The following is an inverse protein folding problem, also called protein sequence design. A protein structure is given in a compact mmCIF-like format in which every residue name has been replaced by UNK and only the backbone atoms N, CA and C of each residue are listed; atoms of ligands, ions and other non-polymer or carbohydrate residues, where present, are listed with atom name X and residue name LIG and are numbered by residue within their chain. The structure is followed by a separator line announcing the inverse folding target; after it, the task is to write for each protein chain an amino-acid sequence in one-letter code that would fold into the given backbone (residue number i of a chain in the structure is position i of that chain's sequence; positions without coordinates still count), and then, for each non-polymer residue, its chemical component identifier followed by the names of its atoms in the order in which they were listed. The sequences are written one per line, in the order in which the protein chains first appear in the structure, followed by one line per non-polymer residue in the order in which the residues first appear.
data_IF_647009066488
#
_entry.id   IF_647009066488
#
_cell.length_a   1.000
_cell.length_b   1.000
_cell.length_c   1.000
_cell.angle_alpha   90.00
_cell.angle_beta   90.00
_cell.angle_gamma   90.00
#
_symmetry.space_group_name_H-M   'P 1'
#
loop_
_entity.id
_entity.type
_entity.pdbx_description
1 polymer ?
#
# COMPACT_ATOMS: atom_id res chain seq x y z
N UNK A 1 -8.91 -41.68 9.50
CA UNK A 1 -9.19 -41.04 8.48
C UNK A 1 -9.75 -39.69 8.91
N UNK A 2 -9.43 -38.68 9.08
CA UNK A 2 -9.83 -37.45 9.76
C UNK A 2 -10.10 -36.60 8.48
N UNK A 3 -10.63 -35.29 8.03
CA UNK A 3 -10.61 -34.51 7.44
C UNK A 3 -9.60 -33.64 7.18
N UNK A 4 -8.57 -34.01 6.10
CA UNK A 4 -7.37 -32.88 5.74
C UNK A 4 -8.35 -31.81 5.08
N UNK A 5 -8.25 -30.76 6.55
CA UNK A 5 -8.62 -29.30 5.81
C UNK A 5 -7.67 -28.88 4.84
N UNK A 6 -7.92 -28.48 3.50
CA UNK A 6 -7.40 -27.80 2.21
C UNK A 6 -6.98 -26.67 3.29
N UNK A 7 -5.76 -26.31 3.18
CA UNK A 7 -5.50 -24.84 3.41
C UNK A 7 -5.30 -24.31 2.15
N UNK A 8 -6.14 -22.85 1.96
CA UNK A 8 -6.27 -22.23 1.27
C UNK A 8 -4.48 -21.34 1.12
N UNK A 9 -3.75 -22.19 -0.45
CA UNK A 9 -2.61 -21.90 -0.40
C UNK A 9 -2.23 -19.45 -0.65
N UNK A 10 -2.79 -19.26 0.16
CA UNK A 10 -2.93 -17.85 -0.12
C UNK A 10 -1.00 -17.41 -0.29
N UNK A 11 -1.46 -16.40 -1.62
CA UNK A 11 -0.80 -15.64 -2.42
C UNK A 11 0.48 -14.95 -1.34
N UNK A 12 1.15 -15.76 -1.58
CA UNK A 12 2.96 -15.45 -0.94
C UNK A 12 3.82 -14.20 -1.94
N UNK A 13 2.90 -13.18 -1.80
CA UNK A 13 3.92 -12.28 -2.61
C UNK A 13 4.78 -11.18 -1.48
N UNK A 14 6.69 -11.58 -1.88
CA UNK A 14 7.55 -11.15 -0.67
C UNK A 14 8.25 -10.37 -1.49
N UNK A 15 7.99 -8.81 -1.07
CA UNK A 15 8.79 -7.70 -1.63
C UNK A 15 9.83 -7.66 -0.71
N UNK A 16 11.06 -8.25 -1.06
CA UNK A 16 12.41 -7.86 -0.30
C UNK A 16 13.15 -6.73 -1.16
N UNK A 17 13.64 -5.92 -0.59
CA UNK A 17 14.59 -5.10 -0.88
C UNK A 17 15.88 -5.09 0.14
N UNK A 18 16.66 -5.97 -1.18
CA UNK A 18 18.45 -5.59 -0.73
C UNK A 18 19.01 -4.21 -1.73
N UNK A 19 19.46 -3.79 -0.02
CA UNK A 19 19.92 -2.72 -0.35
C UNK A 19 21.67 -2.18 -1.18
N UNK A 20 21.63 -1.45 -2.04
CA UNK A 20 22.87 -1.11 -2.88
C UNK A 20 23.15 -0.66 -3.83
N UNK A 21 22.81 0.41 -4.48
CA UNK A 21 23.63 1.39 -6.06
C UNK A 21 23.27 0.31 -7.44
N UNK A 22 23.71 1.27 -8.29
CA UNK A 22 23.64 2.35 -8.75
C UNK A 22 23.38 2.15 -10.56
N UNK A 23 22.28 2.56 -10.74
CA UNK A 23 21.64 3.09 -12.30
C UNK A 23 20.93 4.50 -12.13
N UNK A 24 21.76 4.99 -13.20
CA UNK A 24 21.30 6.44 -13.89
C UNK A 24 20.21 7.12 -13.97
N UNK A 25 19.02 7.02 -12.79
CA UNK A 25 17.63 7.61 -12.32
C UNK A 25 17.61 9.20 -12.30
N UNK A 26 16.61 9.90 -12.64
CA UNK A 26 16.01 11.21 -11.98
C UNK A 26 16.65 11.70 -11.05
N UNK A 27 17.74 12.26 -10.46
CA UNK A 27 18.65 12.66 -9.05
C UNK A 27 17.00 12.34 -7.92
N UNK A 28 17.00 11.33 -7.06
CA UNK A 28 16.10 11.88 -5.53
C UNK A 28 16.35 13.30 -5.24
N UNK A 29 15.60 13.39 -4.41
CA UNK A 29 15.53 15.06 -3.88
C UNK A 29 15.26 15.01 -2.37
N UNK A 30 15.94 15.90 -1.47
CA UNK A 30 15.84 15.65 -0.54
C UNK A 30 14.73 16.88 0.29
N UNK A 31 14.00 16.19 0.78
CA UNK A 31 12.80 17.11 1.78
C UNK A 31 13.51 17.48 3.18
N UNK A 32 13.83 18.35 3.59
CA UNK A 32 13.37 19.10 4.93
C UNK A 32 12.40 19.80 5.60
N UNK A 33 11.90 19.72 7.04
CA UNK A 33 10.72 20.05 7.39
C UNK A 33 11.27 20.75 8.70
N UNK A 34 10.96 21.93 8.89
CA UNK A 34 11.09 22.41 10.38
C UNK A 34 9.90 23.21 10.92
N UNK A 35 9.57 22.70 12.28
CA UNK A 35 8.94 23.51 12.88
C UNK A 35 8.85 24.21 14.25
N UNK A 36 8.24 25.43 14.72
CA UNK A 36 8.56 25.77 15.16
C UNK A 36 7.37 25.87 16.75
N UNK A 37 7.48 26.31 17.64
CA UNK A 37 6.98 26.21 19.20
C UNK A 37 7.59 27.67 19.94
N UNK A 38 7.09 28.45 20.46
CA UNK A 38 7.34 30.18 20.72
C UNK A 38 8.28 29.77 21.83
N UNK A 39 8.47 28.74 22.71
CA UNK A 39 9.83 28.57 24.03
C UNK A 39 11.05 27.94 23.14
N UNK A 40 10.87 27.34 21.95
CA UNK A 40 11.94 26.93 21.67
C UNK A 40 13.02 27.81 21.16
N UNK A 41 14.38 27.04 21.63
CA UNK A 41 15.41 27.78 21.50
C UNK A 41 16.04 28.91 20.66
N UNK A 42 16.30 29.73 20.45
CA UNK A 42 16.92 30.53 19.25
C UNK A 42 16.13 31.08 18.23
N UNK A 43 14.36 31.46 18.90
CA UNK A 43 13.53 32.10 18.32
C UNK A 43 12.69 32.97 18.68
N UNK A 44 13.40 33.42 20.19
CA UNK A 44 12.58 34.58 20.91
C UNK A 44 12.55 36.12 20.71
N UNK A 45 13.75 36.51 19.33
CA UNK A 45 13.49 37.46 18.79
C UNK A 45 13.07 37.54 17.23
N UNK A 46 12.77 36.36 17.16
CA UNK A 46 12.33 36.29 15.41
C UNK A 46 10.59 36.76 15.79
N UNK A 47 10.26 37.46 14.19
CA UNK A 47 9.16 37.95 14.81
C UNK A 47 8.06 37.33 14.44
N UNK A 48 7.14 36.68 15.02
CA UNK A 48 5.49 35.57 14.76
C UNK A 48 5.13 35.12 13.60
N UNK A 49 5.38 36.39 12.67
CA UNK A 49 5.00 36.19 11.56
C UNK A 49 6.51 35.85 10.28
N UNK A 50 7.34 35.82 10.69
CA UNK A 50 8.69 35.37 9.75
C UNK A 50 8.55 34.00 9.22
N UNK A 51 9.07 33.82 7.87
CA UNK A 51 9.23 33.08 6.90
C UNK A 51 10.29 31.68 7.74
N UNK A 52 10.81 32.52 8.74
CA UNK A 52 12.20 31.52 8.89
C UNK A 52 11.77 30.71 10.46
N UNK A 53 10.67 30.65 10.73
CA UNK A 53 9.59 30.13 11.71
C UNK A 53 9.88 28.74 11.59
N UNK A 54 8.45 28.23 10.50
CA UNK A 54 8.31 27.22 9.84
C UNK A 54 7.99 27.03 8.50
N UNK A 55 8.93 25.84 8.05
CA UNK A 55 8.98 26.03 6.40
C UNK A 55 9.73 24.55 6.59
N UNK A 56 9.55 24.51 4.92
CA UNK A 56 10.00 22.97 4.29
C UNK A 56 10.86 23.83 3.82
N UNK A 57 12.01 22.94 3.10
CA UNK A 57 13.74 23.09 1.94
C UNK A 57 13.25 22.06 1.29
N UNK A 58 13.38 22.30 -0.18
CA UNK A 58 13.20 20.94 -1.41
C UNK A 58 13.99 21.47 -2.42
N UNK A 59 14.86 20.51 -2.71
CA UNK A 59 16.37 20.99 -3.51
C UNK A 59 17.51 22.37 -2.79
N UNK A 60 17.22 22.17 -1.60
CA UNK A 60 17.90 23.73 -1.56
C UNK A 60 17.20 24.83 -1.32
N UNK A 61 15.59 25.14 -1.92
CA UNK A 61 14.87 25.52 -2.22
C UNK A 61 13.59 25.59 -1.12
N UNK A 62 13.61 26.72 -0.21
CA UNK A 62 12.68 27.28 1.19
C UNK A 62 10.85 27.38 0.56
N UNK A 63 10.41 26.98 1.44
CA UNK A 63 9.21 27.10 0.99
C UNK A 63 8.15 27.48 2.41
N UNK A 64 6.73 28.10 2.22
CA UNK A 64 6.01 28.64 3.51
C UNK A 64 4.63 28.46 3.32
N UNK A 65 4.00 28.35 4.18
CA UNK A 65 2.35 29.19 4.39
C UNK A 65 2.60 30.45 3.78
N UNK A 66 1.95 31.49 2.44
CA UNK A 66 1.72 32.36 2.17
C UNK A 66 0.88 33.52 2.68
N UNK A 67 -0.12 32.50 2.89
CA UNK A 67 -1.59 33.50 3.02
C UNK A 67 -1.96 33.53 4.72
N UNK A 68 -1.00 34.31 5.71
CA UNK A 68 -1.08 34.50 7.00
C UNK A 68 -0.55 33.12 7.81
N UNK A 69 0.59 32.98 8.24
CA UNK A 69 1.17 31.82 9.26
C UNK A 69 0.04 31.97 10.30
N UNK A 70 -0.92 31.03 10.06
CA UNK A 70 -1.87 30.41 11.53
C UNK A 70 -1.02 29.74 12.48
N UNK A 71 -1.30 30.01 13.74
CA UNK A 71 -0.90 28.47 14.45
C UNK A 71 -1.33 27.49 14.02
N UNK A 72 -0.48 26.04 14.60
CA UNK A 72 -1.22 24.85 14.01
C UNK A 72 -0.29 24.32 12.80
N UNK A 73 -1.15 23.16 12.38
CA UNK A 73 -0.63 22.17 11.69
C UNK A 73 -0.40 23.04 10.36
N UNK A 74 0.74 23.33 9.16
CA UNK A 74 0.87 23.61 8.46
C UNK A 74 1.44 22.32 7.64
N UNK A 75 0.52 22.09 6.48
CA UNK A 75 0.76 20.83 5.55
C UNK A 75 0.93 21.40 4.23
N UNK A 76 2.18 20.66 3.14
CA UNK A 76 2.23 20.70 1.99
C UNK A 76 2.55 19.68 1.36
N UNK A 77 1.93 19.64 0.13
CA UNK A 77 1.57 18.72 -0.90
C UNK A 77 2.60 18.74 -1.74
N UNK A 78 3.21 17.88 -2.27
CA UNK A 78 4.81 18.08 -3.03
C UNK A 78 4.36 17.02 -4.21
N UNK A 79 5.16 17.33 -5.57
CA UNK A 79 5.36 16.47 -6.41
C UNK A 79 5.90 15.53 -5.97
N UNK A 80 5.87 14.13 -6.39
CA UNK A 80 6.91 12.89 -6.09
C UNK A 80 8.08 13.15 -6.82
N UNK A 81 7.69 13.24 -8.72
CA UNK A 81 8.79 13.23 -9.46
C UNK A 81 10.07 14.39 -9.14
N UNK A 82 9.41 15.87 -8.99
CA UNK A 82 9.76 16.92 -8.89
C UNK A 82 10.29 17.49 -7.32
N UNK A 83 9.52 17.30 -6.62
CA UNK A 83 9.29 18.15 -5.66
C UNK A 83 8.71 19.41 -5.33
N UNK A 84 8.27 19.80 -6.34
CA UNK A 84 7.51 21.24 -6.70
C UNK A 84 6.66 21.30 -5.59
N UNK A 85 6.57 21.90 -4.78
CA UNK A 85 5.02 22.70 -4.12
C UNK A 85 3.68 22.59 -4.89
N UNK A 86 2.78 21.96 -4.84
CA UNK A 86 1.74 21.61 -5.68
C UNK A 86 0.69 22.18 -4.81
N UNK A 87 0.56 21.92 -3.69
CA UNK A 87 -0.47 23.14 -2.59
C UNK A 87 -0.02 22.92 -1.30
N UNK A 88 -0.62 23.91 -0.44
CA UNK A 88 0.02 24.04 0.75
C UNK A 88 -1.36 24.58 1.75
N UNK A 89 -1.36 24.68 2.64
CA UNK A 89 -2.35 25.47 3.79
C UNK A 89 -1.86 24.80 5.09
N UNK A 90 -2.84 25.57 5.75
CA UNK A 90 -2.51 25.88 7.26
C UNK A 90 -3.83 25.46 8.25
N UNK A 91 -3.59 25.06 9.34
CA UNK A 91 -5.09 24.92 10.15
C UNK A 91 -4.25 25.03 11.63
N UNK A 92 -5.44 25.70 11.86
CA UNK A 92 -5.28 26.21 13.11
C UNK A 92 -6.07 25.47 14.39
N UNK A 93 -5.02 24.48 14.23
CA UNK A 93 -5.23 23.12 15.47
C UNK A 93 -5.11 23.22 16.87
N UNK A 94 -5.00 24.36 17.35
CA UNK A 94 -5.01 24.65 19.03
C UNK A 94 -6.08 24.43 19.40
N UNK A 95 -6.25 24.23 20.88
CA UNK A 95 -7.40 23.61 21.25
C UNK A 95 -8.55 24.55 21.14
N UNK A 96 -8.59 25.76 21.31
CA UNK A 96 -9.03 27.10 21.20
C UNK A 96 -8.98 27.89 19.98
N UNK A 97 -8.35 27.43 19.28
CA UNK A 97 -8.26 27.34 17.19
C UNK A 97 -9.51 27.48 16.47
N UNK A 98 -9.62 26.83 15.58
CA UNK A 98 -10.59 26.46 14.83
C UNK A 98 -11.41 25.01 15.13
N UNK A 99 -12.35 24.71 15.66
CA UNK A 99 -13.03 23.70 15.80
C UNK A 99 -13.09 22.82 14.23
N UNK A 100 -13.30 23.30 13.50
CA UNK A 100 -13.00 22.56 12.58
C UNK A 100 -11.99 22.27 11.39
N UNK A 101 -10.76 22.31 12.30
CA UNK A 101 -8.97 22.31 11.49
C UNK A 101 -9.08 21.02 11.29
N UNK A 102 -9.68 19.84 12.48
CA UNK A 102 -8.88 18.42 11.90
C UNK A 102 -9.64 18.08 10.53
N UNK A 103 -11.22 18.35 10.69
CA UNK A 103 -12.09 17.79 9.49
C UNK A 103 -11.38 18.28 7.79
N UNK A 104 -11.40 19.80 8.10
CA UNK A 104 -10.53 20.73 6.95
C UNK A 104 -8.90 19.99 6.65
N UNK A 105 -7.98 19.85 7.76
CA UNK A 105 -6.91 19.13 7.01
C UNK A 105 -6.89 18.03 6.90
N UNK A 106 -8.34 16.87 6.99
CA UNK A 106 -8.48 15.48 6.80
C UNK A 106 -9.00 15.77 4.75
N UNK A 107 -10.15 16.52 5.23
CA UNK A 107 -10.44 16.53 3.66
C UNK A 107 -9.23 17.30 2.74
N UNK A 108 -8.25 18.19 2.70
CA UNK A 108 -7.34 18.46 2.49
C UNK A 108 -6.19 17.56 1.83
N UNK A 109 -5.86 16.60 2.95
CA UNK A 109 -4.90 15.60 2.85
C UNK A 109 -5.60 14.36 1.88
N UNK A 110 -7.13 14.65 1.88
CA UNK A 110 -7.81 13.51 1.27
C UNK A 110 -7.71 13.96 -0.25
N UNK A 111 -7.80 14.95 -0.46
CA UNK A 111 -8.10 15.49 -1.83
C UNK A 111 -6.59 15.83 -2.46
N UNK A 112 -5.30 15.55 -1.98
CA UNK A 112 -4.27 15.02 -2.79
C UNK A 112 -4.12 13.66 -3.28
N UNK A 113 -3.67 13.90 -4.73
CA UNK A 113 -3.42 12.86 -5.75
C UNK A 113 -2.53 11.33 -4.41
N UNK A 114 -2.83 10.23 -4.83
CA UNK A 114 -1.87 9.04 -4.50
C UNK A 114 -0.59 9.18 -5.45
N UNK A 115 0.08 8.79 -4.25
CA UNK A 115 1.54 8.84 -4.35
C UNK A 115 2.70 10.28 -3.86
N UNK A 116 1.49 11.19 -3.56
CA UNK A 116 2.27 12.85 -3.66
C UNK A 116 2.62 13.02 -2.26
N UNK A 117 3.89 13.48 -2.38
CA UNK A 117 4.48 13.77 -0.88
C UNK A 117 3.85 14.38 -0.13
N UNK A 118 4.04 14.46 1.49
CA UNK A 118 3.14 15.14 2.38
C UNK A 118 4.16 15.29 3.47
N UNK A 119 4.61 16.41 3.64
CA UNK A 119 4.98 17.32 5.19
C UNK A 119 4.23 18.00 5.59
N UNK A 120 4.35 17.76 6.89
CA UNK A 120 3.57 18.28 8.11
C UNK A 120 4.11 19.22 9.06
N UNK A 121 4.45 20.33 9.59
CA UNK A 121 5.05 20.79 10.84
C UNK A 121 3.95 21.60 11.30
N UNK A 122 4.21 21.59 12.97
CA UNK A 122 3.81 22.60 13.65
C UNK A 122 4.22 23.68 14.06
N UNK A 123 3.47 24.95 13.67
CA UNK A 123 3.80 26.52 13.93
C UNK A 123 2.85 26.97 15.53
N UNK A 124 4.04 27.36 16.80
CA UNK A 124 3.27 27.46 17.70
C UNK A 124 2.73 26.34 18.62
N UNK A 125 1.60 26.15 18.28
CA UNK A 125 1.05 25.02 18.92
C UNK A 125 -0.19 24.24 17.81
N UNK A 126 0.13 22.90 18.48
CA UNK A 126 -1.07 21.78 17.43
C UNK A 126 -1.86 20.95 18.85
N UNK A 127 -1.75 21.32 19.42
CA UNK A 127 -2.24 20.71 20.55
C UNK A 127 -3.73 20.47 20.69
N UNK A 128 -4.59 20.04 19.75
CA UNK A 128 -5.68 19.71 19.69
C UNK A 128 -6.32 18.68 19.98
N UNK A 129 -7.62 18.21 20.92
CA UNK A 129 -7.96 17.59 21.63
C UNK A 129 -8.84 16.73 20.16
N UNK A 130 -9.40 17.38 18.93
CA UNK A 130 -10.12 16.96 18.21
C UNK A 130 -9.72 15.47 17.34
N UNK A 131 -8.54 14.51 17.53
CA UNK A 131 -8.31 13.39 17.30
C UNK A 131 -7.01 13.50 16.05
N UNK A 132 -5.97 13.95 16.01
CA UNK A 132 -4.39 13.84 14.99
C UNK A 132 -4.48 12.09 15.16
N UNK A 133 -4.81 11.10 15.96
CA UNK A 133 -4.44 10.18 15.00
C UNK A 133 -5.37 9.36 13.83
N UNK A 134 -6.52 10.43 13.54
CA UNK A 134 -7.50 10.18 13.01
C UNK A 134 -7.26 10.61 11.59
N UNK A 135 -6.12 11.56 11.26
CA UNK A 135 -6.26 12.70 10.38
C UNK A 135 -4.71 12.42 9.98
N UNK A 136 -3.70 12.08 10.92
CA UNK A 136 -2.19 11.51 10.22
C UNK A 136 -2.29 10.12 10.08
N UNK A 137 -3.04 9.37 11.32
CA UNK A 137 -2.11 7.71 10.95
C UNK A 137 -2.45 7.10 9.43
N UNK A 138 -3.83 7.28 8.72
CA UNK A 138 -3.96 7.14 7.33
C UNK A 138 -2.59 7.07 6.83
N UNK A 139 -1.60 8.34 7.03
CA UNK A 139 -0.28 8.50 6.53
C UNK A 139 0.71 7.72 7.45
N UNK A 140 0.72 7.69 8.47
CA UNK A 140 1.82 6.43 8.79
C UNK A 140 2.44 7.22 10.26
N UNK A 141 1.54 8.43 10.38
CA UNK A 141 2.14 8.77 11.84
C UNK A 141 1.67 7.74 12.77
N UNK A 142 2.99 7.67 13.79
CA UNK A 142 2.30 7.01 15.28
C UNK A 142 1.74 7.73 16.38
N UNK A 143 2.05 9.16 16.00
CA UNK A 143 1.56 10.18 17.26
C UNK A 143 0.21 10.26 16.82
N UNK A 144 -0.48 10.18 18.19
CA UNK A 144 -1.86 10.05 18.63
C UNK A 144 -2.65 11.77 19.34
N UNK A 145 -1.42 12.33 20.11
CA UNK A 145 -1.74 13.27 20.52
C UNK A 145 -0.15 14.13 20.78
N UNK A 146 -0.39 15.38 20.84
CA UNK A 146 0.68 16.61 21.03
C UNK A 146 -0.23 17.33 22.23
N UNK A 147 0.91 17.83 22.53
CA UNK A 147 1.24 18.40 24.15
C UNK A 147 1.24 20.27 23.51
N UNK A 148 0.80 21.29 24.64
CA UNK A 148 0.85 22.48 24.33
C UNK A 148 1.90 22.68 23.79
N UNK A 149 2.71 23.61 23.00
CA UNK A 149 3.39 23.69 22.32
C UNK A 149 4.93 23.05 22.33
N UNK A 150 4.38 21.84 21.95
CA UNK A 150 5.40 20.95 21.47
C UNK A 150 5.45 20.72 19.99
N UNK A 151 6.42 21.31 19.41
CA UNK A 151 7.28 20.45 18.41
C UNK A 151 7.00 19.71 17.32
N UNK A 152 6.82 19.71 16.41
CA UNK A 152 6.62 18.46 15.33
C UNK A 152 6.68 18.34 14.30
N UNK A 153 7.01 17.55 13.69
CA UNK A 153 6.94 17.32 12.05
C UNK A 153 7.29 16.14 11.42
N UNK A 154 6.87 15.87 10.62
CA UNK A 154 6.61 14.79 9.69
C UNK A 154 7.07 14.61 8.37
N UNK A 155 7.61 13.70 7.34
CA UNK A 155 7.02 13.66 6.22
C UNK A 155 6.85 12.38 5.42
N UNK A 156 6.10 12.02 4.54
CA UNK A 156 5.49 10.84 4.34
C UNK A 156 4.91 10.86 2.79
N UNK A 157 4.79 9.61 2.50
CA UNK A 157 3.37 9.64 1.08
C UNK A 157 2.60 9.51 1.47
N UNK A 158 1.44 9.85 0.44
CA UNK A 158 0.07 9.37 0.40
C UNK A 158 -0.01 8.27 -0.11
N UNK A 159 -0.69 7.41 0.56
CA UNK A 159 -0.74 5.67 0.25
C UNK A 159 0.17 4.96 1.15
N UNK A 160 0.75 3.90 0.95
CA UNK A 160 0.88 2.84 1.65
C UNK A 160 2.66 3.69 2.45
N UNK A 161 2.79 3.30 3.56
CA UNK A 161 3.84 4.00 4.52
C UNK A 161 4.92 3.46 3.50
N UNK A 162 6.05 4.91 3.30
CA UNK A 162 7.40 4.69 2.35
C UNK A 162 8.35 4.45 3.80
N UNK A 163 9.53 3.68 3.35
CA UNK A 163 10.64 2.90 3.84
C UNK A 163 11.38 4.48 4.44
N UNK A 164 11.65 5.63 3.74
CA UNK A 164 11.73 6.55 4.24
C UNK A 164 11.48 7.49 5.21
N UNK A 165 9.64 7.02 5.33
CA UNK A 165 9.12 8.22 6.50
C UNK A 165 9.99 8.02 7.64
N UNK A 166 9.70 9.47 8.02
CA UNK A 166 9.98 10.16 9.37
C UNK A 166 9.12 10.89 9.94
N UNK A 167 9.07 10.96 10.82
CA UNK A 167 8.34 11.62 11.74
C UNK A 167 8.50 11.86 13.11
N UNK A 168 9.09 13.39 13.78
CA UNK A 168 9.67 13.60 15.04
C UNK A 168 8.68 14.60 16.00
N UNK A 169 8.77 14.60 17.43
CA UNK A 169 8.43 15.91 18.19
C UNK A 169 9.44 15.85 19.11
N UNK A 170 9.43 17.26 19.88
CA UNK A 170 9.96 17.40 20.28
C UNK A 170 9.48 17.48 21.89
N UNK A 171 9.76 18.01 23.15
CA UNK A 171 9.20 18.14 24.18
C UNK A 171 9.06 19.96 24.18
N UNK A 172 7.73 20.66 25.31
CA UNK A 172 7.90 21.95 24.95
C UNK A 172 9.42 22.37 25.10
N UNK A 173 9.96 23.54 24.57
CA UNK A 173 11.58 24.26 24.51
C UNK A 173 12.59 23.49 24.61
N UNK A 174 12.37 22.25 23.95
CA UNK A 174 13.59 21.55 23.14
C UNK A 174 13.37 21.43 22.26
N UNK A 175 12.62 21.95 21.28
CA UNK A 175 12.36 22.48 19.57
C UNK A 175 13.73 23.17 19.16
N UNK A 176 13.72 24.06 17.70
CA UNK A 176 12.55 23.55 16.68
C UNK A 176 12.58 22.38 16.90
N UNK A 177 11.61 21.14 16.39
CA UNK A 177 11.62 19.91 15.89
C UNK A 177 12.05 19.90 14.10
N UNK A 178 13.03 19.79 13.51
CA UNK A 178 13.28 19.36 12.24
C UNK A 178 13.85 17.88 12.13
N UNK A 179 13.14 17.79 10.58
CA UNK A 179 12.95 16.17 9.97
C UNK A 179 13.34 16.41 8.80
N UNK A 180 14.38 15.44 7.65
CA UNK A 180 14.85 15.27 6.47
C UNK A 180 14.90 13.87 6.60
N UNK A 181 14.60 13.71 4.26
CA UNK A 181 14.04 12.42 4.11
C UNK A 181 14.61 12.88 3.02
N UNK A 182 15.19 11.83 2.76
CA UNK A 182 15.61 11.90 1.45
C UNK A 182 14.32 11.19 0.18
N UNK A 183 13.81 11.47 -0.60
CA UNK A 183 12.71 10.94 -1.78
C UNK A 183 13.12 10.27 -3.05
N UNK A 184 12.87 8.96 -2.77
CA UNK A 184 13.72 8.54 -4.05
C UNK A 184 13.08 8.90 -5.55
N UNK A 185 13.97 8.59 -6.64
CA UNK A 185 13.24 8.76 -7.67
C UNK A 185 11.78 8.40 -8.05
N UNK A 186 10.90 9.36 -8.47
CA UNK A 186 9.69 8.48 -8.65
C UNK A 186 9.90 7.76 -9.73
N UNK A 187 10.30 6.20 -9.55
CA UNK A 187 9.85 5.27 -10.68
C UNK A 187 8.17 5.49 -10.98
N UNK A 188 8.11 5.15 -12.33
CA UNK A 188 6.42 4.81 -12.46
C UNK A 188 6.11 3.34 -12.12
N UNK A 189 5.87 3.34 -10.81
CA UNK A 189 5.01 2.63 -9.81
C UNK A 189 4.61 1.50 -10.82
N UNK A 190 4.95 -0.34 -10.85
CA UNK A 190 4.03 -0.98 -11.59
C UNK A 190 3.94 -2.12 -10.51
N UNK A 191 2.25 -2.70 -10.72
CA UNK A 191 1.38 -3.54 -9.82
C UNK A 191 2.44 -4.91 -9.90
N UNK A 192 2.53 -5.74 -9.02
CA UNK A 192 2.70 -7.27 -9.20
C UNK A 192 1.47 -7.60 -8.62
N UNK A 193 1.13 -8.58 -9.31
CA UNK A 193 -0.06 -9.15 -9.05
C UNK A 193 0.71 -10.65 -9.35
N UNK A 194 0.62 -12.35 -8.63
CA UNK A 194 1.03 -13.07 -8.02
C UNK A 194 -0.62 -14.24 -8.35
N UNK A 195 0.03 -15.23 -9.04
CA UNK A 195 -1.06 -16.36 -9.25
C UNK A 195 -0.19 -17.42 -8.90
N UNK A 196 -0.77 -18.32 -7.83
CA UNK A 196 -0.66 -19.54 -7.12
C UNK A 196 -1.55 -20.53 -7.71
N UNK A 197 -1.07 -21.89 -7.56
CA UNK A 197 -2.20 -22.80 -8.06
C UNK A 197 -2.31 -24.09 -7.47
N UNK A 198 -2.71 -24.38 -6.42
CA UNK A 198 -3.31 -25.55 -5.97
C UNK A 198 -4.23 -26.83 -6.56
N UNK A 199 -4.57 -28.08 -6.56
CA UNK A 199 -5.07 -28.69 -7.60
C UNK A 199 -6.51 -28.95 -7.14
N UNK A 200 -6.93 -28.29 -5.20
CA UNK A 200 -8.02 -27.78 -4.73
C UNK A 200 -8.71 -27.00 -5.02
N UNK A 201 -7.59 -25.65 -5.45
CA UNK A 201 -8.34 -25.08 -5.56
C UNK A 201 -9.80 -24.79 -6.89
N UNK A 202 -10.59 -23.63 -5.67
CA UNK A 202 -11.64 -23.55 -6.58
C UNK A 202 -11.06 -22.89 -7.90
N UNK A 203 -12.13 -23.27 -9.51
CA UNK A 203 -12.30 -22.87 -10.63
C UNK A 203 -10.63 -23.34 -10.99
N UNK A 204 -10.06 -24.19 -10.84
CA UNK A 204 -8.78 -25.06 -11.83
C UNK A 204 -8.77 -26.15 -12.13
N UNK A 205 -10.12 -26.65 -11.20
CA UNK A 205 -10.44 -28.26 -11.77
C UNK A 205 -10.52 -29.05 -13.06
N UNK A 206 -10.62 -27.48 -14.34
CA UNK A 206 -11.30 -27.78 -15.26
C UNK A 206 -9.77 -27.27 -16.48
N UNK A 207 -8.87 -26.94 -15.61
CA UNK A 207 -7.75 -26.45 -16.73
C UNK A 207 -6.72 -27.44 -16.39
N UNK A 208 -5.79 -27.90 -17.69
CA UNK A 208 -4.90 -28.26 -17.96
C UNK A 208 -3.55 -28.65 -17.04
N UNK A 209 -3.08 -29.42 -16.27
CA UNK A 209 -2.24 -29.10 -15.68
C UNK A 209 -0.61 -28.45 -16.10
N UNK A 210 -0.97 -28.97 -17.38
CA UNK A 210 0.13 -27.82 -17.63
C UNK A 210 0.19 -26.37 -18.53
N UNK A 211 -1.08 -26.02 -17.93
CA UNK A 211 -1.29 -24.42 -18.81
C UNK A 211 -0.57 -23.37 -17.95
N UNK A 212 -0.02 -22.56 -18.91
CA UNK A 212 0.39 -21.32 -18.34
C UNK A 212 -0.47 -20.42 -17.58
N UNK A 213 -1.62 -20.72 -17.84
CA UNK A 213 -2.81 -19.97 -16.75
C UNK A 213 -2.97 -20.08 -15.56
N UNK A 214 -2.56 -21.77 -15.32
CA UNK A 214 -2.50 -21.82 -13.63
C UNK A 214 -1.15 -21.46 -12.74
N UNK A 215 -0.24 -21.15 -13.27
CA UNK A 215 0.72 -20.61 -12.23
C UNK A 215 1.31 -19.45 -13.01
N UNK A 216 1.57 -17.68 -12.76
CA UNK A 216 2.21 -17.02 -13.45
C UNK A 216 2.48 -15.80 -12.06
N UNK A 217 3.17 -14.50 -12.80
CA UNK A 217 3.12 -13.61 -12.25
C UNK A 217 2.52 -12.37 -13.13
N UNK A 218 1.88 -10.92 -13.11
CA UNK A 218 1.75 -10.00 -13.83
C UNK A 218 2.36 -9.04 -13.26
N UNK A 219 3.44 -8.42 -14.21
CA UNK A 219 3.79 -7.36 -13.70
C UNK A 219 3.38 -6.28 -14.83
N UNK A 220 2.83 -4.94 -14.34
CA UNK A 220 2.73 -3.87 -15.14
C UNK A 220 1.67 -4.14 -16.19
N UNK A 221 0.83 -4.84 -15.81
CA UNK A 221 -0.54 -5.38 -16.40
C UNK A 221 -0.31 -6.32 -17.87
N UNK A 222 0.95 -7.07 -17.52
CA UNK A 222 1.50 -8.19 -18.52
C UNK A 222 2.02 -9.39 -17.85
N UNK A 223 1.49 -10.21 -17.83
CA UNK A 223 1.30 -12.07 -17.63
C UNK A 223 3.13 -12.43 -18.23
N UNK A 224 3.61 -12.82 -17.16
CA UNK A 224 4.90 -13.52 -16.98
C UNK A 224 4.73 -15.20 -16.58
N UNK A 225 5.49 -15.88 -17.24
CA UNK A 225 5.51 -17.33 -16.59
C UNK A 225 6.90 -17.80 -16.89
N UNK A 226 7.29 -19.18 -16.34
CA UNK A 226 8.51 -19.90 -16.24
C UNK A 226 8.34 -20.29 -18.04
N UNK A 227 9.92 -20.58 -18.70
CA UNK A 227 9.97 -20.88 -19.75
C UNK A 227 9.98 -22.24 -20.17
N UNK A 228 10.76 -22.80 -19.29
CA UNK A 228 11.72 -24.07 -19.13
C UNK A 228 10.37 -24.78 -18.56
N UNK A 229 8.90 -25.00 -18.34
CA UNK A 229 8.46 -25.50 -18.11
C UNK A 229 7.87 -25.44 -16.41
N UNK A 230 6.34 -25.57 -16.34
CA UNK A 230 6.36 -25.74 -14.87
C UNK A 230 6.50 -27.10 -14.57
N UNK A 231 7.27 -27.01 -12.98
CA UNK A 231 7.41 -28.05 -11.93
C UNK A 231 6.18 -27.89 -11.09
N UNK A 232 6.23 -28.68 -10.25
CA UNK A 232 5.26 -29.02 -8.75
C UNK A 232 6.38 -28.23 -8.18
N UNK A 233 5.54 -27.47 -6.74
CA UNK A 233 6.76 -26.76 -6.14
C UNK A 233 7.03 -25.38 -6.43
N UNK A 234 7.91 -24.69 -6.23
CA UNK A 234 8.07 -23.15 -6.28
C UNK A 234 8.29 -22.42 -7.66
N UNK A 235 8.02 -21.50 -8.02
CA UNK A 235 8.54 -20.71 -9.17
C UNK A 235 8.64 -19.19 -8.35
N UNK A 236 9.80 -19.57 -9.38
CA UNK A 236 11.07 -17.60 -8.84
C UNK A 236 11.10 -16.72 -9.70
N UNK A 237 11.02 -15.79 -9.67
CA UNK A 237 10.88 -14.41 -10.36
C UNK A 237 11.80 -13.53 -9.79
N UNK A 238 12.63 -13.15 -10.40
CA UNK A 238 13.93 -11.73 -9.67
C UNK A 238 13.31 -10.88 -10.86
N UNK A 239 12.71 -9.68 -10.48
CA UNK A 239 12.62 -8.34 -11.06
C UNK A 239 13.55 -7.26 -10.84
N UNK A 240 13.74 -6.32 -11.65
CA UNK A 240 14.17 -5.12 -11.58
C UNK A 240 13.10 -4.16 -10.29
N UNK A 241 13.48 -3.64 -9.39
CA UNK A 241 12.48 -2.81 -8.54
C UNK A 241 12.25 -1.32 -9.16
N UNK A 242 12.97 -0.94 -10.04
CA UNK A 242 12.70 0.87 -10.48
C UNK A 242 11.71 0.35 -11.87
N UNK A 243 12.03 -0.63 -12.96
CA UNK A 243 10.97 -1.21 -13.76
C UNK A 243 10.25 -1.96 -14.11
N UNK A 244 10.11 -3.20 -12.96
CA UNK A 244 9.38 -4.50 -12.80
C UNK A 244 9.40 -5.21 -14.18
N UNK A 245 11.08 -5.26 -14.58
CA UNK A 245 11.56 -6.14 -15.74
C UNK A 245 11.69 -7.27 -14.82
N UNK A 246 11.38 -8.79 -15.77
CA UNK A 246 11.94 -9.37 -14.95
C UNK A 246 13.13 -10.15 -15.48
N UNK A 247 14.17 -9.92 -15.12
CA UNK A 247 15.56 -9.92 -14.76
C UNK A 247 16.06 -11.58 -14.81
N UNK A 248 15.84 -12.27 -14.35
CA UNK A 248 16.03 -13.96 -14.03
C UNK A 248 14.67 -14.45 -13.34
N UNK A 249 14.22 -15.66 -13.97
CA UNK A 249 13.07 -16.15 -13.17
C UNK A 249 13.82 -17.96 -13.16
N UNK A 250 12.98 -18.84 -12.54
CA UNK A 250 13.76 -20.23 -12.13
C UNK A 250 12.25 -20.88 -11.75
N UNK A 251 12.46 -22.07 -12.16
CA UNK A 251 11.02 -23.45 -11.48
C UNK A 251 11.81 -24.36 -10.57
N UNK A 252 11.70 -24.60 -9.23
CA UNK A 252 12.04 -25.70 -8.57
C UNK A 252 10.99 -26.94 -7.56
N UNK A 253 11.60 -27.92 -7.93
CA UNK A 253 10.24 -29.09 -7.68
C UNK A 253 10.74 -29.47 -6.25
N UNK A 254 9.89 -28.57 -5.55
CA UNK A 254 10.32 -28.65 -4.31
C UNK A 254 8.89 -29.37 -3.58
N UNK A 255 7.89 -30.23 -4.35
CA UNK A 255 6.85 -31.38 -3.40
C UNK A 255 8.23 -31.99 -2.63
N UNK A 256 7.52 -32.70 -1.42
CA UNK A 256 8.17 -33.36 -0.30
C UNK A 256 8.84 -34.73 -0.91
N UNK A 257 8.28 -35.42 -2.34
CA UNK A 257 8.37 -36.78 -2.92
C UNK A 257 9.19 -36.16 -4.75
N UNK A 258 9.84 -34.60 -4.86
CA UNK A 258 10.44 -33.63 -5.93
C UNK A 258 12.08 -34.16 -6.10
N UNK A 259 12.01 -32.90 -6.12
CA UNK A 259 14.11 -32.67 -6.43
C UNK A 259 14.47 -32.53 -5.11
N UNK A 260 15.11 -33.85 -4.51
CA UNK A 260 16.08 -33.44 -3.26
C UNK A 260 16.49 -32.73 -2.79
N UNK A 261 17.31 -31.91 -4.04
CA UNK A 261 17.96 -30.98 -3.66
C UNK A 261 17.66 -29.77 -4.41
N UNK A 262 16.25 -29.36 -4.51
CA UNK A 262 15.31 -28.60 -5.09
C UNK A 262 15.34 -27.08 -3.99
N UNK A 263 15.49 -27.73 -2.67
CA UNK A 263 15.95 -26.52 -2.08
C UNK A 263 16.94 -25.84 -1.85
N UNK A 264 17.98 -26.06 -1.74
CA UNK A 264 19.05 -25.95 -2.05
C UNK A 264 19.46 -25.22 -3.42
N UNK A 265 19.33 -25.88 -4.55
CA UNK A 265 19.06 -24.74 -5.45
C UNK A 265 18.22 -23.79 -5.58
N UNK A 266 17.23 -23.67 -5.09
CA UNK A 266 16.73 -22.13 -5.04
C UNK A 266 17.25 -21.28 -4.26
N UNK A 267 17.90 -22.04 -3.03
CA UNK A 267 18.60 -20.97 -1.96
C UNK A 267 19.75 -20.08 -2.99
N UNK A 268 20.69 -21.23 -4.14
CA UNK A 268 21.76 -20.46 -4.83
C UNK A 268 21.46 -19.57 -5.42
N UNK A 269 19.81 -20.14 -6.27
CA UNK A 269 19.71 -19.09 -7.34
C UNK A 269 19.55 -17.81 -6.84
N UNK A 270 18.43 -17.39 -5.75
CA UNK A 270 18.31 -16.72 -4.99
C UNK A 270 19.21 -15.98 -5.00
N UNK A 271 20.83 -16.53 -4.22
CA UNK A 271 21.69 -15.79 -3.58
C UNK A 271 22.76 -15.42 -4.97
N UNK A 272 22.58 -15.92 -5.92
CA UNK A 272 22.89 -15.09 -7.21
C UNK A 272 22.32 -13.83 -7.55
N UNK A 273 21.37 -13.80 -6.93
CA UNK A 273 20.43 -12.13 -7.50
C UNK A 273 20.98 -11.43 -6.80
N UNK A 274 21.74 -10.23 -7.80
CA UNK A 274 21.55 -8.96 -7.73
C UNK A 274 21.17 -8.27 -6.40
N UNK A 275 21.62 -7.18 -5.63
CA UNK A 275 20.98 -6.28 -4.49
C UNK A 275 19.84 -5.63 -5.34
N UNK A 276 19.17 -4.91 -4.62
CA UNK A 276 18.06 -4.26 -5.03
C UNK A 276 16.48 -5.07 -6.45
N UNK A 277 16.87 -6.13 -5.83
CA UNK A 277 15.54 -6.91 -6.55
C UNK A 277 14.36 -7.30 -5.76
N UNK A 278 13.44 -7.25 -6.78
CA UNK A 278 12.24 -8.06 -6.31
C UNK A 278 12.26 -9.28 -6.22
N UNK A 279 11.95 -10.33 -5.45
CA UNK A 279 11.63 -12.12 -5.07
C UNK A 279 10.24 -12.06 -5.72
N UNK A 280 9.65 -12.80 -6.40
CA UNK A 280 8.35 -12.79 -6.28
C UNK A 280 8.29 -14.45 -6.45
N UNK A 281 8.11 -15.41 -4.99
CA UNK A 281 7.61 -16.64 -5.27
C UNK A 281 6.03 -17.75 -5.81
N UNK A 282 5.73 -18.10 -6.44
CA UNK A 282 4.53 -18.60 -6.53
C UNK A 282 4.49 -20.23 -6.69
N UNK A 283 3.68 -20.79 -6.16
CA UNK A 283 3.54 -22.02 -6.26
C UNK A 283 2.49 -22.43 -7.19
N UNK A 284 3.04 -23.64 -7.68
CA UNK A 284 2.63 -25.16 -8.37
C UNK A 284 1.68 -26.15 -8.31
N UNK A 285 0.85 -26.35 -7.35
CA UNK A 285 0.12 -27.07 -6.72
C UNK A 285 0.91 -27.65 -5.92
N UNK A 286 2.11 -28.28 -5.07
CA UNK A 286 2.62 -28.58 -3.62
C UNK A 286 4.03 -28.15 -3.59
N UNK A 287 4.12 -27.30 -2.56
CA UNK A 287 5.86 -27.02 -2.38
C UNK A 287 6.35 -27.59 -1.07
N UNK A 288 6.07 -28.60 -0.05
CA UNK A 288 5.77 -28.67 1.00
C UNK A 288 7.24 -29.31 1.46
N UNK A 289 8.33 -28.87 0.66
CA UNK A 289 9.40 -29.54 1.12
C UNK A 289 10.10 -29.59 2.60
N UNK A 290 11.45 -30.67 2.98
CA UNK A 290 11.58 -30.27 4.49
C UNK A 290 12.45 -29.38 4.70
N UNK A 291 12.23 -28.71 6.04
CA UNK A 291 12.28 -27.65 6.15
C UNK A 291 11.48 -26.17 6.03
N UNK A 292 10.23 -26.33 4.93
CA UNK A 292 9.88 -25.54 4.35
C UNK A 292 10.51 -24.19 3.82
N UNK A 293 9.49 -23.33 3.52
CA UNK A 293 9.68 -22.29 2.44
C UNK A 293 10.35 -21.25 3.66
N UNK A 294 10.28 -21.16 4.26
CA UNK A 294 10.60 -19.79 5.83
C UNK A 294 12.49 -20.44 5.46
N UNK A 295 13.05 -21.27 5.53
CA UNK A 295 14.46 -21.77 6.05
C UNK A 295 14.69 -20.83 4.86
N UNK A 296 14.33 -21.17 3.39
CA UNK A 296 14.84 -20.58 1.53
C UNK A 296 15.14 -19.13 1.80
N UNK A 297 13.62 -18.63 2.54
CA UNK A 297 13.83 -17.10 2.57
C UNK A 297 13.70 -16.45 3.72
N UNK A 298 14.57 -17.02 4.71
CA UNK A 298 14.51 -16.14 5.73
C UNK A 298 15.68 -14.89 5.60
N UNK A 299 16.80 -15.01 4.71
CA UNK A 299 17.96 -14.31 4.84
C UNK A 299 17.33 -12.69 3.82
N UNK A 300 16.16 -12.95 3.70
CA UNK A 300 15.14 -11.77 2.59
C UNK A 300 14.42 -11.31 3.20
N UNK A 301 13.94 -11.87 4.81
CA UNK A 301 12.91 -11.17 5.61
C UNK A 301 11.43 -11.40 5.29
N UNK A 302 11.69 -13.01 5.11
CA UNK A 302 10.57 -13.13 4.92
C UNK A 302 9.44 -13.27 5.91
N UNK A 303 8.25 -12.87 5.73
CA UNK A 303 7.14 -12.86 7.41
C UNK A 303 6.01 -13.46 6.30
N UNK A 304 5.88 -15.10 6.66
CA UNK A 304 5.23 -15.47 5.96
C UNK A 304 3.67 -15.34 6.98
N UNK A 305 2.75 -14.74 6.45
CA UNK A 305 1.30 -14.43 7.21
C UNK A 305 0.17 -15.06 6.45
N UNK A 306 -0.60 -15.63 7.36
CA UNK A 306 -1.90 -16.07 6.66
C UNK A 306 -2.71 -15.20 7.14
N UNK A 307 -3.24 -15.31 5.68
CA UNK A 307 -4.54 -13.83 5.49
C UNK A 307 -5.61 -15.07 5.03
N UNK A 308 -6.77 -14.56 6.19
CA UNK A 308 -7.96 -14.96 5.46
C UNK A 308 -9.07 -13.93 4.57
N UNK A 309 -8.47 -14.82 3.38
CA UNK A 309 -8.45 -13.93 2.33
C UNK A 309 -9.76 -14.42 1.43
N UNK A 310 -10.62 -13.58 1.34
CA UNK A 310 -11.98 -13.71 0.15
C UNK A 310 -11.52 -13.79 -0.96
N UNK A 311 -11.64 -14.29 -2.28
CA UNK A 311 -11.53 -13.91 -3.61
C UNK A 311 -13.14 -14.14 -4.09
N UNK A 312 -13.45 -13.12 -4.92
CA UNK A 312 -14.95 -12.54 -5.82
C UNK A 312 -14.35 -12.38 -6.79
N UNK A 313 -15.22 -12.62 -8.29
CA UNK A 313 -15.53 -13.02 -9.43
C UNK A 313 -16.98 -12.17 -9.78
N UNK A 314 -16.52 -11.27 -10.98
CA UNK A 314 -18.15 -11.52 -11.40
C UNK A 314 -17.53 -11.04 -12.95
N UNK A 315 -18.38 -11.27 -13.89
CA UNK A 315 -17.84 -11.03 -15.67
C UNK A 315 -18.54 -9.49 -16.26
N UNK A 316 -17.93 -9.60 -17.40
CA UNK A 316 -17.61 -7.84 -17.81
C UNK A 316 -19.31 -7.62 -17.80
N UNK A 317 -19.91 -6.64 -17.70
CA UNK A 317 -21.33 -5.85 -17.70
C UNK A 317 -21.78 -6.41 -16.16
N UNK A 318 -21.43 -7.60 -15.81
CA UNK A 318 -21.84 -8.08 -14.10
C UNK A 318 -21.59 -6.33 -12.82
N UNK A 319 -22.36 -6.68 -11.81
CA UNK A 319 -21.94 -6.23 -10.62
C UNK A 319 -21.41 -6.62 -9.51
N UNK A 320 -20.35 -6.37 -8.72
CA UNK A 320 -19.83 -7.15 -7.98
C UNK A 320 -19.87 -6.74 -6.73
N UNK A 321 -20.39 -7.72 -5.77
CA UNK A 321 -21.30 -7.10 -4.26
C UNK A 321 -19.93 -8.11 -3.03
N UNK A 322 -19.59 -7.00 -2.74
CA UNK A 322 -18.18 -7.63 -1.01
C UNK A 322 -18.90 -7.18 -0.63
N UNK A 323 -18.82 -7.92 0.84
CA UNK A 323 -19.09 -7.71 2.26
C UNK A 323 -18.18 -8.20 3.20
N UNK A 324 -18.05 -7.63 4.31
CA UNK A 324 -17.61 -8.02 5.60
C UNK A 324 -18.67 -8.02 6.58
N UNK A 325 -18.15 -9.08 8.08
CA UNK A 325 -19.86 -9.40 8.92
C UNK A 325 -19.32 -8.25 9.56
N UNK A 326 -20.66 -7.94 10.86
CA UNK A 326 -20.23 -6.75 11.24
C UNK A 326 -19.69 -6.58 12.15
N UNK A 327 -19.49 -5.56 12.31
CA UNK A 327 -18.29 -4.63 13.16
C UNK A 327 -17.02 -5.20 12.54
N UNK A 328 -16.44 -5.52 11.18
CA UNK A 328 -15.50 -5.51 10.43
C UNK A 328 -15.90 -4.68 8.79
N UNK A 329 -14.44 -4.46 8.75
CA UNK A 329 -14.30 -3.54 7.38
C UNK A 329 -12.99 -4.38 6.52
N UNK A 330 -13.78 -3.96 4.93
CA UNK A 330 -12.71 -4.53 4.02
C UNK A 330 -11.88 -4.00 3.72
N UNK A 331 -10.32 -4.79 3.47
CA UNK A 331 -9.67 -4.49 2.87
C UNK A 331 -8.81 -4.94 1.83
N UNK A 332 -8.96 -4.03 0.35
CA UNK A 332 -8.75 -4.80 -0.78
C UNK A 332 -6.94 -5.22 -0.95
N UNK A 333 -6.56 -6.03 -0.95
CA UNK A 333 -5.74 -6.70 -1.23
C UNK A 333 -4.65 -6.74 -2.58
N UNK A 334 -5.90 -7.49 -3.64
CA UNK A 334 -5.27 -7.68 -4.85
C UNK A 334 -6.83 -7.10 -5.80
N UNK A 335 -6.80 -6.50 -6.94
CA UNK A 335 -8.18 -6.59 -8.06
C UNK A 335 -7.46 -6.67 -9.56
N UNK A 336 -8.28 -7.44 -10.27
CA UNK A 336 -7.61 -7.28 -11.89
C UNK A 336 -9.16 -6.98 -12.65
N UNK A 337 -9.12 -6.06 -13.27
CA UNK A 337 -10.36 -6.06 -14.35
C UNK A 337 -9.47 -6.11 -15.95
N UNK A 338 -10.25 -7.48 -16.64
CA UNK A 338 -9.23 -8.00 -17.78
C UNK A 338 -9.69 -8.96 -17.95
N UNK A 339 -8.83 -10.17 -18.88
CA UNK A 339 -8.75 -11.58 -18.75
C UNK A 339 -6.96 -12.34 -18.64
N UNK A 340 -6.86 -13.23 -17.68
CA UNK A 340 -5.75 -14.10 -17.45
C UNK A 340 -6.24 -15.89 -17.58
N UNK A 341 -7.32 -16.12 -17.98
CA UNK A 341 -7.86 -17.41 -18.14
C UNK A 341 -8.80 -17.69 -19.53
N UNK A 342 -8.93 -18.77 -19.52
CA UNK A 342 -9.46 -19.09 -21.05
C UNK A 342 -11.04 -19.43 -20.65
N UNK A 343 -11.77 -19.76 -21.53
CA UNK A 343 -13.80 -20.36 -21.54
C UNK A 343 -13.80 -20.87 -20.38
N UNK A 344 -12.86 -21.82 -19.68
CA UNK A 344 -13.59 -21.84 -17.82
C UNK A 344 -13.28 -20.89 -16.89
N UNK A 345 -13.18 -19.64 -17.39
CA UNK A 345 -13.66 -18.76 -16.43
C UNK A 345 -14.32 -17.45 -17.20
N UNK A 346 -15.26 -16.91 -16.68
CA UNK A 346 -16.70 -15.85 -17.67
C UNK A 346 -16.70 -16.56 -18.90
N UNK A 347 -16.86 -17.81 -19.06
CA UNK A 347 -17.19 -18.11 -20.55
C UNK A 347 -18.15 -17.37 -21.65
N UNK A 348 -17.25 -17.33 -22.93
CA UNK A 348 -17.81 -16.23 -23.47
C UNK A 348 -16.91 -16.43 -25.14
N UNK A 349 -17.73 -16.27 -26.33
CA UNK A 349 -16.78 -16.50 -27.39
C UNK A 349 -15.92 -15.40 -28.33
N UNK A 350 -15.66 -14.36 -27.38
CA UNK A 350 -14.76 -13.74 -27.77
C UNK A 350 -13.57 -14.10 -26.81
N UNK A 351 -12.39 -14.40 -26.56
CA UNK A 351 -11.39 -14.79 -25.43
C UNK A 351 -9.95 -14.62 -27.20
N UNK A 352 -10.05 -13.37 -27.40
CA UNK A 352 -8.70 -13.08 -28.30
C UNK A 352 -7.05 -13.15 -27.25
N UNK A 353 -7.40 -12.79 -26.03
CA UNK A 353 -6.52 -12.06 -25.17
C UNK A 353 -6.57 -12.77 -23.82
N UNK A 354 -5.49 -13.82 -23.26
CA UNK A 354 -5.57 -13.86 -21.95
C UNK A 354 -4.68 -13.52 -21.38
N UNK A 355 -3.88 -12.58 -21.83
CA UNK A 355 -2.71 -11.75 -21.21
C UNK A 355 -3.42 -9.80 -21.41
N UNK A 356 -4.42 -9.56 -20.61
CA UNK A 356 -4.64 -8.45 -20.56
C UNK A 356 -5.74 -7.75 -19.36
N UNK A 357 -4.98 -7.00 -18.52
CA UNK A 357 -4.95 -6.02 -17.13
C UNK A 357 -5.06 -4.85 -16.92
N UNK A 358 -6.05 -3.98 -16.60
CA UNK A 358 -6.11 -2.84 -16.48
C UNK A 358 -5.41 -2.57 -14.94
N UNK A 359 -4.14 -1.49 -15.79
CA UNK A 359 -3.17 -1.00 -14.53
C UNK A 359 -4.01 -0.26 -13.42
N UNK A 360 -5.09 0.12 -13.44
CA UNK A 360 -5.96 0.98 -12.58
C UNK A 360 -6.89 0.46 -11.53
N UNK A 361 -7.00 -1.41 -11.95
CA UNK A 361 -7.92 -1.62 -11.42
C UNK A 361 -7.94 -1.85 -10.05
N UNK A 362 -6.70 -2.18 -8.95
CA UNK A 362 -6.42 -2.02 -7.92
C UNK A 362 -6.86 -0.94 -7.26
N UNK A 363 -6.07 0.20 -7.76
CA UNK A 363 -6.09 1.68 -6.93
C UNK A 363 -7.81 2.08 -7.14
N UNK A 364 -8.03 1.84 -7.98
CA UNK A 364 -9.92 1.92 -8.47
C UNK A 364 -10.51 1.17 -7.06
N UNK A 365 -10.68 -0.05 -7.09
CA UNK A 365 -11.01 -1.13 -6.27
C UNK A 365 -10.94 -0.12 -4.57
N UNK A 366 -9.49 -0.24 -4.44
CA UNK A 366 -9.10 0.55 -3.12
C UNK A 366 -9.91 2.53 -2.84
N UNK A 367 -9.93 2.71 -3.65
CA UNK A 367 -10.48 4.00 -3.71
C UNK A 367 -12.03 3.89 -3.67
N UNK A 368 -12.85 2.77 -3.69
CA UNK A 368 -14.20 2.51 -3.70
C UNK A 368 -14.50 1.56 -2.60
N UNK A 369 -13.61 0.47 -2.30
CA UNK A 369 -13.93 -0.07 -1.07
C UNK A 369 -13.88 -0.57 0.13
N UNK A 370 -12.07 0.06 -0.10
CA UNK A 370 -11.37 -0.25 1.72
C UNK A 370 -12.09 0.55 2.48
N UNK A 371 -12.17 0.27 3.60
CA UNK A 371 -12.87 0.66 4.88
C UNK A 371 -14.15 0.41 5.20
N UNK A 372 -14.79 -0.14 4.19
CA UNK A 372 -16.48 -0.06 4.07
C UNK A 372 -16.90 -1.37 4.64
N UNK A 373 -17.96 -1.61 5.16
CA UNK A 373 -18.48 -2.81 5.62
C UNK A 373 -19.23 -3.55 4.23
N UNK A 374 -19.67 -3.07 3.45
CA UNK A 374 -20.10 -3.35 2.34
C UNK A 374 -19.85 -2.59 0.87
N UNK A 375 -19.70 -2.89 -0.42
CA UNK A 375 -19.04 -2.23 -1.61
C UNK A 375 -19.66 -3.05 -2.56
N UNK A 376 -20.21 -2.24 -3.78
CA UNK A 376 -20.43 -3.06 -4.91
C UNK A 376 -20.09 -2.02 -5.85
N UNK A 377 -19.32 -2.73 -7.02
CA UNK A 377 -19.05 -1.78 -8.38
C UNK A 377 -19.03 -2.80 -9.49
N UNK A 378 -19.81 -2.11 -10.49
CA UNK A 378 -19.88 -2.87 -11.53
C UNK A 378 -18.47 -3.05 -12.70
N UNK A 379 -18.70 -3.81 -12.98
CA UNK A 379 -17.38 -4.62 -14.44
C UNK A 379 -17.46 -4.19 -15.84
N UNK A 380 -17.01 -3.28 -15.57
CA UNK A 380 -17.30 -2.55 -17.18
C UNK A 380 -16.01 -1.58 -17.63
N UNK A 381 -15.89 -1.47 -18.65
CA UNK A 381 -15.09 -0.41 -19.39
C UNK A 381 -14.62 1.02 -18.86
N UNK A 382 -16.14 1.82 -18.33
CA UNK A 382 -16.28 2.91 -18.01
C UNK A 382 -15.34 3.33 -17.11
N UNK A 383 -15.30 2.29 -16.12
CA UNK A 383 -14.83 1.95 -14.29
C UNK A 383 -13.08 2.23 -14.70
N UNK A 384 -12.78 0.96 -15.52
CA UNK A 384 -11.18 0.02 -15.41
C UNK A 384 -10.84 0.48 -16.87
N UNK A 385 -11.12 1.22 -17.75
CA UNK A 385 -10.79 1.04 -18.78
C UNK A 385 -10.82 -0.04 -19.52
N UNK A 386 -10.62 -0.40 -21.14
CA UNK A 386 -10.57 -1.21 -21.69
C UNK A 386 -8.75 -1.77 -22.18
N UNK A 387 -8.47 -3.25 -20.86
CA UNK A 387 -7.44 -3.46 -21.33
C UNK A 387 -6.96 -3.76 -22.81
N UNK A 388 -7.91 -4.84 -23.07
CA UNK A 388 -8.43 -6.04 -23.50
C UNK A 388 -8.61 -5.50 -25.27
N UNK A 389 -8.36 -4.90 -25.83
CA UNK A 389 -8.80 -4.16 -27.38
C UNK A 389 -7.96 -5.09 -28.23
N UNK A 390 -8.19 -5.58 -29.44
CA UNK A 390 -9.65 -4.87 -29.89
C UNK A 390 -11.25 -5.63 -29.09
N UNK A 391 -11.02 -6.65 -28.81
CA UNK A 391 -12.34 -7.73 -28.42
C UNK A 391 -11.46 -8.91 -27.58
N UNK A 392 -12.04 -8.71 -26.66
CA UNK A 392 -11.22 -9.56 -25.73
C UNK A 392 -12.81 -9.35 -24.30
N UNK A 393 -13.84 -10.56 -24.29
CA UNK A 393 -14.78 -10.24 -22.96
C UNK A 393 -13.90 -10.61 -21.59
N UNK A 394 -13.95 -9.79 -20.82
CA UNK A 394 -12.97 -9.58 -19.42
C UNK A 394 -14.32 -9.97 -17.74
N UNK A 395 -13.30 -9.93 -16.83
CA UNK A 395 -13.88 -10.41 -15.45
C UNK A 395 -13.42 -9.19 -14.39
N UNK A 396 -14.12 -8.90 -13.77
CA UNK A 396 -13.50 -8.15 -12.32
C UNK A 396 -13.08 -9.04 -11.34
N UNK A 397 -11.73 -9.83 -10.95
CA UNK A 397 -11.91 -10.26 -9.67
C UNK A 397 -10.67 -9.35 -8.43
N UNK A 398 -11.37 -9.91 -7.42
CA UNK A 398 -11.10 -9.12 -6.43
C UNK A 398 -10.50 -9.93 -5.22
N UNK A 399 -9.62 -9.75 -4.61
CA UNK A 399 -9.23 -10.40 -3.17
C UNK A 399 -9.29 -9.50 -2.07
N UNK A 400 -9.84 -10.08 -1.39
CA UNK A 400 -10.00 -9.45 0.21
C UNK A 400 -10.26 -9.96 1.29
N UNK A 401 -9.86 -8.91 2.72
CA UNK A 401 -9.61 -9.42 3.80
C UNK A 401 -10.57 -8.68 5.00
N UNK A 402 -11.35 -9.45 5.39
CA UNK A 402 -11.93 -8.78 6.77
C UNK A 402 -11.60 -8.52 7.97
N UNK A 403 -11.30 -7.34 8.08
CA UNK A 403 -10.18 -6.48 9.53
C UNK A 403 -11.35 -5.91 10.39
N UNK A 404 -10.91 -5.47 12.08
CA UNK A 404 -11.24 -5.13 12.47
C UNK A 404 -11.61 -3.64 11.84
N UNK A 405 -13.60 -3.16 11.83
CA UNK A 405 -13.53 -2.18 11.15
C UNK A 405 -13.76 -0.75 12.44
N UNK A 406 -12.92 0.24 11.88
CA UNK A 406 -13.10 1.40 12.94
C UNK A 406 -14.79 1.34 12.84
N UNK A 407 -15.19 1.30 14.37
CA UNK A 407 -16.88 1.47 14.53
C UNK A 407 -17.19 2.77 13.69
N UNK A 408 -18.45 2.43 12.85
CA UNK A 408 -19.08 3.43 12.25
C UNK A 408 -19.74 4.06 13.45
N UNK A 409 -19.68 5.47 13.40
CA UNK A 409 -20.59 6.23 14.83
C UNK A 409 -21.41 6.47 13.81
N UNK A 410 -22.56 6.08 13.93
CA UNK A 410 -23.98 6.05 13.49
C UNK A 410 -24.99 4.70 13.82
N UNK A 411 -25.16 5.21 15.32
CA UNK A 411 -25.72 4.49 16.41
C UNK A 411 -25.36 4.67 17.91
N UNK A 412 -24.64 5.51 18.36
CA UNK A 412 -24.84 5.97 19.56
C UNK A 412 -25.30 7.06 20.14
N UNK A 413 -27.30 6.84 19.66
CA UNK A 413 -27.63 8.12 20.72
C UNK A 413 -27.86 7.47 21.83
N UNK A 414 -28.00 7.82 23.19
CA UNK A 414 -28.89 8.28 24.77
C UNK A 414 -29.17 6.97 24.92
N UNK A 415 -28.39 6.62 25.86
CA UNK A 415 -28.98 5.79 27.60
C UNK A 415 -27.90 6.46 28.13
N UNK A 416 -27.99 7.42 28.73
CA UNK A 416 -27.43 8.30 29.84
C UNK A 416 -28.57 7.50 31.38
N UNK A 417 -27.98 6.63 31.88
CA UNK A 417 -28.79 6.51 33.14
C UNK A 417 -28.72 7.49 33.77
N UNK A 418 -29.66 8.48 34.43
CA UNK A 418 -29.52 9.24 35.61
C UNK A 418 -29.47 8.30 36.96
N UNK A 419 -28.19 8.46 37.36
CA UNK A 419 -27.54 7.51 38.50
C UNK A 419 -27.57 9.14 39.68
N UNK A 420 -28.95 9.91 39.94
CA UNK A 420 -28.85 11.05 41.04
C UNK A 420 -30.47 11.10 41.53
N UNK A 421 -31.01 10.34 42.28
CA UNK A 421 -31.83 10.44 43.12
C UNK A 421 -32.11 9.84 44.17
N UNK A 422 -30.90 9.59 45.70
CA UNK A 422 -31.50 9.61 46.50
C UNK A 422 -31.47 11.06 47.51
N UNK A 423 -31.77 11.78 47.76
CA UNK A 423 -32.48 12.74 48.63
C UNK A 423 -33.59 13.27 48.64
#
# INVERSE_FOLDING_TARGET
MGPRVAVPVGLLVLLALAAGGTAQATKGFTVRAQSYAWEDPGFRDVPYNSRDLTYIVVGGQKSNIDEGLKRGHQVFILNEQTGQVVSKAAFDTWVHGDAEAATKMATFLGGAAEGRIIAVVVHDSGDFTGGLSSVLAPYGSTITYLGRRESYAMITQKGPKPSWFVEKRSAKGAGPTTVEAFIPPATKGFTVRAQSYAWEDPGFRDVPYNSRDLTYIVVGGQKRNIDEGLKRGHQVFILNEQTGQVVSKAAFDTWVHGDAEAATKMATFLGGAAEGRIIVVVVHDSGDFAGGLSSVLAPYGSTITYLDLETRRVCEGGILTISCPAGKTINIVSAMYGRTQGPEVCPHPTIGNTNCISKTSLSYMRSKCQGKSRCSVAADNGRFGDPCMPFTYKYLEVEYTCGAGKPDRRGLEDHEVDSNKER
#
